data_IF_576615858380
#
_entry.id   IF_576615858380
#
_cell.length_a   1.000
_cell.length_b   1.000
_cell.length_c   1.000
_cell.angle_alpha   90.00
_cell.angle_beta   90.00
_cell.angle_gamma   90.00
#
_symmetry.space_group_name_H-M   'P 1'
#
loop_
_entity.id
_entity.type
_entity.pdbx_description
1 polymer ?
#
# COMPACT_ATOMS: atom_id res chain seq x y z
N UNK A 1 1.13 -8.85 15.96
CA UNK A 1 1.62 -9.05 16.90
C UNK A 1 1.14 -7.97 17.38
N UNK A 2 1.30 -7.39 19.19
CA UNK A 2 0.58 -6.34 19.79
C UNK A 2 1.54 -5.47 20.30
N UNK A 3 1.75 -3.96 20.00
CA UNK A 3 2.50 -3.13 20.11
C UNK A 3 3.45 -2.52 18.67
N UNK A 4 4.15 -1.81 19.26
CA UNK A 4 5.02 -1.06 18.22
C UNK A 4 6.39 -1.89 17.96
N UNK A 5 6.66 -2.53 16.95
CA UNK A 5 7.78 -3.46 16.80
C UNK A 5 8.82 -3.04 15.28
N UNK A 6 10.25 -3.83 15.67
CA UNK A 6 11.19 -3.47 14.95
C UNK A 6 11.08 -4.93 14.01
N UNK A 7 11.02 -5.01 12.73
CA UNK A 7 11.07 -6.06 11.98
C UNK A 7 12.08 -6.09 10.73
N UNK A 8 12.97 -7.20 11.16
CA UNK A 8 14.08 -7.07 9.79
C UNK A 8 13.94 -8.60 9.44
N UNK A 9 13.06 -9.29 8.38
CA UNK A 9 13.03 -11.01 7.68
C UNK A 9 15.00 -10.80 7.28
N UNK A 10 15.30 -9.84 5.90
CA UNK A 10 16.62 -10.28 5.99
C UNK A 10 17.17 -10.61 4.58
N UNK A 11 17.35 -11.81 4.26
CA UNK A 11 17.35 -12.79 3.04
C UNK A 11 16.79 -14.06 2.43
N UNK A 12 16.24 -13.81 1.33
CA UNK A 12 15.20 -14.91 0.91
C UNK A 12 13.80 -14.45 1.06
N UNK A 13 13.39 -14.86 0.13
CA UNK A 13 11.41 -14.41 -0.31
C UNK A 13 10.48 -14.94 1.62
N UNK A 14 10.19 -13.73 2.07
CA UNK A 14 9.68 -13.60 3.41
C UNK A 14 8.01 -13.63 3.34
N UNK A 15 7.71 -13.83 4.65
CA UNK A 15 6.00 -13.43 5.04
C UNK A 15 6.19 -12.93 6.13
N UNK A 16 5.57 -11.61 5.97
CA UNK A 16 5.89 -10.97 7.02
C UNK A 16 4.41 -10.64 7.29
N UNK A 17 4.55 -10.15 9.04
CA UNK A 17 3.20 -9.60 9.36
C UNK A 17 3.39 -9.03 10.77
N UNK A 18 3.15 -7.59 10.54
CA UNK A 18 3.64 -7.03 11.61
C UNK A 18 2.38 -7.34 13.13
N UNK A 19 0.78 -6.48 13.08
CA UNK A 19 0.44 -6.59 13.69
C UNK A 19 -0.20 -5.46 13.72
N UNK A 20 -0.72 -5.09 15.29
CA UNK A 20 -1.06 -4.30 15.65
C UNK A 20 0.27 -3.18 16.45
N UNK A 21 -0.03 -1.80 15.96
CA UNK A 21 0.89 -0.98 16.33
C UNK A 21 1.93 -0.03 15.37
N UNK A 22 2.40 0.88 15.68
CA UNK A 22 3.00 1.19 14.38
C UNK A 22 4.48 1.16 14.36
N UNK A 23 4.40 0.07 13.18
CA UNK A 23 5.37 -1.02 13.27
C UNK A 23 6.66 -0.11 11.86
N UNK A 24 8.12 -0.82 12.31
CA UNK A 24 9.17 -0.71 11.56
C UNK A 24 9.34 -1.75 10.94
N UNK A 25 8.98 -1.75 9.71
CA UNK A 25 9.49 -3.51 8.43
C UNK A 25 10.95 -3.08 7.62
N UNK A 26 11.61 -3.95 7.56
CA UNK A 26 12.85 -3.84 6.85
C UNK A 26 12.42 -5.30 5.87
N UNK A 27 12.08 -5.35 4.60
CA UNK A 27 12.08 -7.17 4.47
C UNK A 27 13.59 -7.81 4.10
N UNK A 28 13.97 -6.95 3.07
CA UNK A 28 15.54 -7.01 2.83
C UNK A 28 16.05 -6.96 1.45
N UNK A 29 15.96 -8.38 1.31
CA UNK A 29 16.29 -8.88 -0.04
C UNK A 29 15.69 -10.36 -0.89
N UNK A 30 14.78 -10.18 -1.72
CA UNK A 30 13.88 -11.38 -1.40
C UNK A 30 12.38 -11.07 -2.63
N UNK A 31 11.82 -11.65 -2.71
CA UNK A 31 10.26 -11.46 -3.29
C UNK A 31 9.26 -11.32 -2.11
N UNK A 32 9.34 -10.56 -1.31
CA UNK A 32 9.23 -10.30 0.53
C UNK A 32 7.55 -10.42 -0.25
N UNK A 33 6.34 -10.61 1.14
CA UNK A 33 5.01 -10.51 1.14
C UNK A 33 4.64 -9.94 2.45
N UNK A 34 4.23 -8.78 2.23
CA UNK A 34 4.24 -7.88 3.29
C UNK A 34 2.72 -7.66 4.13
N UNK A 35 2.92 -8.05 5.21
CA UNK A 35 0.91 -7.70 5.81
C UNK A 35 1.22 -6.34 7.21
N UNK A 36 1.70 -5.64 7.37
CA UNK A 36 1.74 -4.66 7.99
C UNK A 36 1.03 -4.36 8.94
N UNK A 37 0.00 -4.04 8.74
CA UNK A 37 -1.43 -4.90 10.30
C UNK A 37 -1.90 -3.12 10.80
N UNK A 38 -2.12 -3.10 11.48
CA UNK A 38 -3.24 -2.03 11.87
C UNK A 38 -2.17 -0.99 12.46
N UNK A 39 -1.96 0.58 12.47
CA UNK A 39 -0.96 1.31 12.88
C UNK A 39 -0.35 2.15 11.75
N UNK A 40 0.63 2.80 11.88
CA UNK A 40 1.00 3.95 11.28
C UNK A 40 2.73 3.58 11.04
N UNK A 41 2.45 2.46 9.64
CA UNK A 41 3.98 1.18 9.71
C UNK A 41 4.61 2.20 8.78
N UNK A 42 5.72 1.83 9.26
CA UNK A 42 6.87 2.25 7.84
C UNK A 42 7.56 0.89 7.54
N UNK A 43 7.90 0.69 5.79
CA UNK A 43 7.92 -0.09 5.72
C UNK A 43 9.18 0.10 4.11
N UNK A 44 10.14 -0.99 4.36
CA UNK A 44 10.59 -0.91 3.32
C UNK A 44 10.95 -2.58 3.11
N UNK A 45 10.65 -2.23 0.94
CA UNK A 45 10.50 -4.04 0.84
C UNK A 45 11.82 -4.96 0.86
N UNK A 46 13.00 -3.38 0.01
CA UNK A 46 14.27 -3.78 -0.08
C UNK A 46 14.56 -4.32 -1.43
N UNK A 47 14.98 -5.28 -1.76
CA UNK A 47 15.55 -5.61 -3.53
C UNK A 47 15.02 -6.65 -3.59
N UNK A 48 14.22 -6.98 -4.91
CA UNK A 48 13.08 -7.91 -5.54
C UNK A 48 11.88 -7.42 -6.09
N UNK A 49 10.89 -8.32 -5.59
CA UNK A 49 9.94 -7.85 -6.20
C UNK A 49 8.89 -8.64 -4.74
N UNK A 50 8.22 -7.05 -3.89
CA UNK A 50 7.99 -6.57 -3.01
C UNK A 50 6.16 -6.34 -3.11
N UNK A 51 5.46 -7.00 -2.46
CA UNK A 51 4.10 -6.81 -2.02
C UNK A 51 3.48 -6.92 -0.80
N UNK A 52 3.06 -5.21 -0.51
CA UNK A 52 2.23 -4.92 0.54
C UNK A 52 1.27 -5.43 0.31
N UNK A 53 0.44 -5.97 1.50
CA UNK A 53 -1.17 -6.69 1.01
C UNK A 53 -1.97 -5.62 1.71
N UNK A 54 -2.69 -5.71 1.83
CA UNK A 54 -4.08 -4.43 3.17
C UNK A 54 -5.47 -5.42 3.05
N UNK A 55 -5.21 -5.83 4.30
CA UNK A 55 -5.98 -6.43 5.34
C UNK A 55 -7.33 -5.82 5.76
N UNK A 56 -8.58 -6.30 5.51
CA UNK A 56 -9.64 -5.75 6.38
C UNK A 56 -9.28 -6.01 8.10
N UNK A 57 -9.42 -5.46 8.84
CA UNK A 57 -9.70 -5.51 10.55
C UNK A 57 -10.73 -4.71 10.81
N UNK A 58 -11.59 -6.11 11.24
CA UNK A 58 -13.00 -5.93 11.72
C UNK A 58 -13.20 -4.82 12.95
N UNK A 59 -11.97 -4.66 13.93
CA UNK A 59 -11.72 -3.89 14.69
C UNK A 59 -11.43 -1.95 14.53
N UNK A 60 -10.81 -2.26 13.24
CA UNK A 60 -10.16 -0.54 13.35
C UNK A 60 -10.97 -0.12 12.03
N UNK A 61 -11.93 -0.85 11.12
CA UNK A 61 -12.69 -0.65 9.97
C UNK A 61 -13.78 1.00 9.85
N UNK A 62 -13.51 1.69 10.78
CA UNK A 62 -14.25 2.97 10.73
C UNK A 62 -14.10 3.76 9.39
N UNK A 63 -12.91 3.96 8.94
CA UNK A 63 -12.70 5.27 8.13
C UNK A 63 -11.51 4.59 7.34
N UNK A 64 -11.57 3.23 5.61
CA UNK A 64 -11.43 2.88 4.92
C UNK A 64 -9.59 2.49 5.01
N UNK A 65 -8.93 2.22 5.84
CA UNK A 65 -7.48 1.59 6.04
C UNK A 65 -7.25 1.23 7.52
N UNK A 66 -5.75 0.50 7.43
CA UNK A 66 -5.63 -0.05 9.34
C UNK A 66 -4.88 0.85 10.02
N UNK A 67 -4.44 2.34 9.28
CA UNK A 67 -3.80 3.74 9.59
C UNK A 67 -2.88 4.06 8.17
N UNK A 68 -2.42 5.44 7.90
CA UNK A 68 -1.52 5.65 7.19
C UNK A 68 -0.11 5.02 7.33
N UNK A 69 0.15 4.35 6.39
CA UNK A 69 1.38 3.57 6.25
C UNK A 69 2.41 4.55 4.92
N UNK A 70 3.84 4.42 5.25
CA UNK A 70 4.67 4.39 4.44
C UNK A 70 5.14 4.11 4.07
N UNK A 71 5.79 3.36 2.77
CA UNK A 71 6.83 2.51 1.81
C UNK A 71 7.58 3.28 1.80
N UNK A 72 9.13 3.20 1.99
CA UNK A 72 10.23 3.76 1.73
C UNK A 72 11.12 3.91 0.75
N UNK A 73 10.78 3.12 -0.05
CA UNK A 73 11.45 2.46 -0.95
C UNK A 73 11.07 1.67 -2.32
N UNK A 74 9.76 2.19 -2.16
CA UNK A 74 8.65 1.88 -3.45
C UNK A 74 9.53 1.88 -4.48
N UNK A 75 9.80 0.56 -5.71
CA UNK A 75 9.67 1.28 -6.94
C UNK A 75 9.20 0.90 -8.11
N UNK A 76 9.25 1.97 -8.48
CA UNK A 76 7.85 1.70 -9.49
C UNK A 76 8.21 1.05 -11.47
N UNK A 77 8.05 0.71 -11.24
CA UNK A 77 8.37 -0.21 -13.19
C UNK A 77 7.08 -0.99 -13.24
N UNK A 78 6.93 -2.03 -14.37
CA UNK A 78 6.78 -2.96 -14.81
C UNK A 78 6.79 -4.14 -14.24
N UNK A 79 5.78 -4.78 -13.56
CA UNK A 79 6.01 -6.25 -13.11
C UNK A 79 6.31 -7.59 -13.62
N UNK A 80 6.04 -6.96 -15.41
CA UNK A 80 6.49 -8.26 -16.42
C UNK A 80 7.89 -8.20 -16.49
N UNK A 81 8.57 -6.96 -16.47
CA UNK A 81 10.05 -6.31 -17.27
C UNK A 81 11.11 -6.02 -16.49
N UNK A 82 10.72 -5.44 -15.09
CA UNK A 82 11.85 -4.84 -14.04
C UNK A 82 11.19 -5.85 -13.05
N UNK A 83 12.57 -6.34 -11.99
CA UNK A 83 12.55 -7.76 -11.46
C UNK A 83 12.62 -7.08 -10.14
N UNK A 84 12.31 -5.97 -9.66
CA UNK A 84 12.30 -5.02 -9.00
C UNK A 84 11.66 -4.07 -8.22
N UNK A 85 10.55 -4.45 -9.29
CA UNK A 85 8.87 -3.46 -9.35
C UNK A 85 7.57 -4.34 -7.88
N UNK A 86 7.64 -3.27 -7.55
CA UNK A 86 6.70 -3.49 -6.11
C UNK A 86 5.35 -3.59 -6.36
N UNK A 87 4.72 -4.45 -5.50
CA UNK A 87 3.18 -4.06 -5.98
C UNK A 87 2.50 -4.04 -4.50
N UNK A 88 1.39 -3.31 -4.59
CA UNK A 88 0.41 -3.15 -3.78
C UNK A 88 -0.86 -3.99 -3.87
N UNK A 89 -1.28 -4.67 -3.41
CA UNK A 89 -2.60 -4.95 -3.03
C UNK A 89 -3.65 -4.87 -2.60
N UNK A 90 -5.11 -4.06 -2.93
CA UNK A 90 -6.19 -3.89 -2.18
C UNK A 90 -7.11 -4.13 -1.94
N UNK A 91 -7.34 -5.50 -2.52
CA UNK A 91 -8.30 -6.15 -2.82
C UNK A 91 -9.31 -6.40 -1.76
N UNK A 92 -8.76 -7.19 -0.78
CA UNK A 92 -9.30 -6.97 0.41
C UNK A 92 -10.29 -5.87 1.13
N UNK A 93 -10.24 -4.61 0.45
CA UNK A 93 -10.89 -3.30 0.88
C UNK A 93 -11.88 -2.97 0.49
N UNK A 94 -11.89 -3.27 -0.99
CA UNK A 94 -12.79 -2.71 -1.74
C UNK A 94 -14.17 -3.79 -1.30
N UNK A 95 -15.36 -2.52 -1.49
CA UNK A 95 -16.73 -3.30 -1.14
C UNK A 95 -17.88 -2.83 -2.27
N UNK A 96 -17.30 -2.10 -3.27
CA UNK A 96 -18.02 -1.67 -3.96
C UNK A 96 -18.46 -2.02 -5.24
N UNK A 97 -19.02 -2.44 -6.22
CA UNK A 97 -19.32 -2.92 -7.63
C UNK A 97 -19.20 -2.58 -9.04
N UNK A 98 -17.95 -1.48 -8.73
CA UNK A 98 -17.39 -0.66 -9.90
C UNK A 98 -16.20 -2.02 -10.64
N UNK A 99 -15.73 -1.51 -11.72
CA UNK A 99 -15.18 -2.43 -12.14
C UNK A 99 -13.88 -1.86 -12.73
N UNK A 100 -13.71 -0.30 -12.54
CA UNK A 100 -12.82 0.55 -13.16
C UNK A 100 -11.68 0.69 -11.06
N UNK A 101 -10.91 0.23 -11.09
CA UNK A 101 -9.75 0.43 -9.84
C UNK A 101 -9.56 2.33 -9.48
N UNK A 102 -9.81 2.84 -10.84
CA UNK A 102 -9.23 4.47 -10.64
C UNK A 102 -10.63 4.94 -9.45
N UNK A 103 -11.85 4.41 -9.72
CA UNK A 103 -13.18 4.41 -8.62
C UNK A 103 -12.94 4.48 -7.44
N UNK A 104 -12.22 3.72 -6.86
CA UNK A 104 -11.71 3.34 -5.71
C UNK A 104 -10.25 3.38 -5.27
N UNK A 105 -9.47 4.50 -6.06
CA UNK A 105 -8.14 5.04 -5.09
C UNK A 105 -7.62 6.02 -6.34
N UNK A 106 -7.48 7.11 -5.81
CA UNK A 106 -6.97 8.47 -6.24
C UNK A 106 -5.67 8.52 -5.68
N UNK A 107 -4.72 9.47 -6.14
CA UNK A 107 -3.24 9.81 -5.86
C UNK A 107 -3.54 11.59 -5.73
N UNK A 108 -2.44 12.16 -4.70
CA UNK A 108 -2.12 13.17 -4.47
C UNK A 108 -0.58 13.37 -4.21
N UNK A 109 -0.15 14.69 -4.26
CA UNK A 109 0.81 14.93 -4.07
C UNK A 109 1.21 16.08 -2.64
N UNK A 110 1.68 15.28 -1.71
CA UNK A 110 2.25 15.89 -0.70
C UNK A 110 2.95 17.53 -0.60
N UNK A 111 3.42 17.23 -1.50
CA UNK A 111 4.22 18.75 -1.63
C UNK A 111 5.29 18.65 -1.28
N UNK A 112 6.27 17.57 -1.10
CA UNK A 112 8.03 17.37 -0.19
C UNK A 112 7.98 16.27 -1.27
N UNK A 113 7.42 15.57 -2.12
CA UNK A 113 8.22 14.94 -3.06
C UNK A 113 7.62 13.55 -2.61
N UNK A 114 6.60 13.31 -2.44
CA UNK A 114 6.07 11.86 -1.86
C UNK A 114 4.49 11.98 -2.31
N UNK A 115 4.13 10.87 -2.99
CA UNK A 115 2.58 10.09 -3.18
C UNK A 115 1.86 9.84 -2.23
N UNK A 116 0.58 10.15 -1.98
CA UNK A 116 -0.08 9.89 -1.06
C UNK A 116 -1.10 8.90 -2.13
N UNK A 117 -1.70 7.97 -1.51
CA UNK A 117 -2.78 7.04 -2.10
C UNK A 117 -3.57 6.80 -1.39
N UNK A 118 -5.21 7.40 -1.87
CA UNK A 118 -6.04 7.60 -1.14
C UNK A 118 -7.19 6.75 -1.60
N UNK A 119 -8.11 5.46 -0.74
CA UNK A 119 -8.82 4.45 -0.73
C UNK A 119 -10.34 5.29 -0.34
N UNK A 120 -11.27 4.89 -1.70
CA UNK A 120 -13.10 5.01 -1.63
C UNK A 120 -13.53 3.65 -1.99
N UNK A 121 -13.88 2.95 -0.42
CA UNK A 121 -13.63 1.41 -0.35
C UNK A 121 -15.21 1.41 -1.25
N UNK A 122 -16.07 1.76 -1.75
CA UNK A 122 -17.02 1.77 -2.44
C UNK A 122 -17.03 1.98 -3.76
N UNK A 123 -15.95 2.74 -4.36
CA UNK A 123 -16.11 3.19 -5.42
C UNK A 123 -17.19 4.37 -5.81
N UNK A 124 -17.93 4.68 -4.63
CA UNK A 124 -19.06 5.95 -5.31
C UNK A 124 -18.60 6.94 -5.32
N UNK A 125 -18.42 7.74 -5.90
CA UNK A 125 -18.51 9.55 -6.11
C UNK A 125 -19.34 10.16 -5.50
N UNK A 126 -20.75 9.60 -4.50
CA UNK A 126 -21.51 10.56 -3.48
C UNK A 126 -20.80 10.29 -2.15
N UNK A 127 -19.44 9.77 -1.76
CA UNK A 127 -18.88 9.96 -0.55
C UNK A 127 -19.90 9.55 0.34
N UNK A 128 -21.07 9.03 0.10
CA UNK A 128 -22.32 8.89 1.50
C UNK A 128 -22.13 7.71 2.44
N UNK A 129 -21.58 6.23 1.72
CA UNK A 129 -21.23 5.28 2.61
C UNK A 129 -19.70 5.04 2.96
N UNK A 130 -18.63 5.18 2.07
CA UNK A 130 -17.60 5.28 2.54
C UNK A 130 -17.05 7.08 1.91
N UNK A 131 -16.07 7.34 2.95
CA UNK A 131 -15.65 8.83 2.57
C UNK A 131 -14.10 8.41 1.96
N UNK A 132 -13.53 9.11 0.93
CA UNK A 132 -11.86 8.46 0.61
C UNK A 132 -11.00 8.75 1.67
N UNK A 133 -10.06 8.07 2.00
CA UNK A 133 -9.50 7.91 3.12
C UNK A 133 -7.94 7.43 2.81
N UNK A 134 -7.09 8.17 3.14
CA UNK A 134 -5.36 8.28 2.85
C UNK A 134 -5.17 6.91 3.52
N UNK A 135 -4.41 6.10 2.76
CA UNK A 135 -4.05 4.57 2.99
C UNK A 135 -2.82 4.20 3.09
N UNK A 136 -1.62 4.92 2.49
CA UNK A 136 0.03 4.58 1.89
C UNK A 136 0.63 6.08 1.18
N UNK A 137 1.75 6.39 2.49
CA UNK A 137 2.44 7.57 1.46
C UNK A 137 3.69 6.44 0.53
N UNK A 138 3.53 6.97 -0.67
CA UNK A 138 4.70 6.62 -0.88
C UNK A 138 6.20 7.49 -1.17
N UNK A 139 7.00 7.34 -0.48
CA UNK A 139 7.93 8.18 -0.14
C UNK A 139 9.04 8.26 -1.22
N UNK A 140 9.22 9.38 -1.52
CA UNK A 140 10.23 9.45 -2.58
C UNK A 140 9.41 9.38 -4.76
N UNK A 141 8.68 8.68 -4.10
CA UNK A 141 8.10 8.99 -5.65
C UNK A 141 7.44 10.06 -5.94
N UNK A 142 7.65 10.78 -6.81
CA UNK A 142 6.89 12.00 -7.27
C UNK A 142 5.29 11.82 -7.75
N UNK A 143 4.41 12.01 -7.66
CA UNK A 143 3.17 12.37 -7.91
C UNK A 143 3.33 12.86 -9.53
N UNK A 144 2.72 12.39 -10.60
CA UNK A 144 2.73 12.84 -11.68
C UNK A 144 0.79 12.67 -12.78
N UNK A 145 0.77 12.97 -13.31
CA UNK A 145 -1.11 13.00 -14.06
C UNK A 145 -0.94 11.67 -14.51
N UNK A 146 0.22 10.72 -15.32
CA UNK A 146 -0.14 9.52 -15.09
C UNK A 146 0.31 8.44 -13.81
N UNK A 147 0.70 8.71 -13.01
CA UNK A 147 1.38 7.48 -12.18
C UNK A 147 0.02 6.78 -11.37
N UNK A 148 -0.64 7.33 -11.52
CA UNK A 148 -1.71 5.86 -11.23
C UNK A 148 -2.15 5.30 -12.54
N UNK A 149 -2.18 5.29 -13.69
CA UNK A 149 -2.40 4.81 -14.86
C UNK A 149 -1.42 3.97 -14.99
N UNK A 150 0.21 4.29 -14.67
CA UNK A 150 1.37 3.55 -14.60
C UNK A 150 1.25 2.17 -13.91
N UNK A 151 0.67 2.65 -12.48
CA UNK A 151 0.67 1.47 -11.13
C UNK A 151 -0.24 0.39 -11.80
N UNK A 152 -1.21 1.14 -12.33
CA UNK A 152 -2.30 0.02 -12.41
C UNK A 152 -1.85 -0.80 -13.57
N UNK A 153 -1.59 -0.13 -14.91
CA UNK A 153 -1.18 -0.92 -16.04
C UNK A 153 -0.32 -1.59 -15.96
N UNK A 154 0.88 -1.50 -15.24
CA UNK A 154 1.82 -1.75 -14.91
C UNK A 154 2.09 -3.51 -14.23
N UNK A 155 0.79 -3.37 -13.43
CA UNK A 155 0.36 -4.44 -12.44
C UNK A 155 0.83 -4.07 -10.98
N UNK A 156 1.60 -2.79 -10.69
CA UNK A 156 1.15 -2.86 -8.98
C UNK A 156 0.82 -2.49 -7.98
N UNK A 157 -0.57 -2.17 -8.97
CA UNK A 157 -1.88 -1.58 -7.85
C UNK A 157 -2.90 -3.03 -8.55
N UNK A 158 -3.50 -3.48 -7.15
CA UNK A 158 -4.48 -4.42 -7.66
C UNK A 158 -5.69 -4.53 -6.41
#
# INVERSE_FOLDING_TARGET
MDGNDIIKSGSGDDLIRGGNGDDVIDAGAGDDLIIAGAGNDQISGGAGHDLLIFELLESFDATGGNGIDTWTDFHVGDVKTDADADMINISALLSGSSTDLKDYISVKDDGQGNTILSIDRDGSADNTTYNPTELLVLQGVTKTDELLDQLINNGQLF
#
